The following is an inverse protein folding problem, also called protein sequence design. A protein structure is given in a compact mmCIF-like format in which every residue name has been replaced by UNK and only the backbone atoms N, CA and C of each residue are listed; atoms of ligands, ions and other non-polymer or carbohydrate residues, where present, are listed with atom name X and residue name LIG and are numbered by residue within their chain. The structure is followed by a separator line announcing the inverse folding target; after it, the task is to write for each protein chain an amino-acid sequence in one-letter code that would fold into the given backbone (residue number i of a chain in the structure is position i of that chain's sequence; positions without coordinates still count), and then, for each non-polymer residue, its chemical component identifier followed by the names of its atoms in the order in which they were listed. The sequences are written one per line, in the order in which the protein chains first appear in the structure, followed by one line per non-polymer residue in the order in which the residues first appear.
data_IF_276386144572
#
_entry.id   IF_276386144572
#
_cell.length_a   1.000
_cell.length_b   1.000
_cell.length_c   1.000
_cell.angle_alpha   90.00
_cell.angle_beta   90.00
_cell.angle_gamma   90.00
#
_symmetry.space_group_name_H-M   'P 1'
#
loop_
_entity.id
_entity.type
_entity.pdbx_description
1 polymer ?
#
# COMPACT_ATOMS: atom_id res chain seq x y z
N UNK A 1 -2.46 12.20 -8.67
CA UNK A 1 -1.97 12.03 -7.30
C UNK A 1 -0.47 11.67 -7.07
N UNK A 2 -0.26 11.75 -6.17
CA UNK A 2 1.72 11.29 -5.67
C UNK A 2 1.15 10.07 -5.26
N UNK A 3 1.66 8.82 -5.71
CA UNK A 3 2.13 7.90 -5.24
C UNK A 3 3.23 6.76 -4.65
N UNK A 4 2.81 6.18 -3.20
CA UNK A 4 4.26 5.86 -2.14
C UNK A 4 3.99 4.26 -2.90
N UNK A 5 5.11 3.60 -1.80
CA UNK A 5 5.33 2.40 -2.13
C UNK A 5 6.09 2.23 -0.23
N UNK A 6 5.47 1.46 0.12
CA UNK A 6 5.69 0.75 1.96
C UNK A 6 6.75 -0.37 1.91
N UNK A 7 7.20 -0.49 2.78
CA UNK A 7 8.44 -2.14 2.92
C UNK A 7 8.08 -2.33 4.18
N UNK A 8 7.48 -3.31 4.92
CA UNK A 8 7.61 -3.77 6.26
C UNK A 8 6.51 -5.13 6.34
N UNK A 9 6.45 -5.02 7.94
CA UNK A 9 6.21 -6.39 8.35
C UNK A 9 5.12 -6.35 8.95
N UNK A 10 3.94 -7.08 8.94
CA UNK A 10 2.82 -7.06 10.03
C UNK A 10 2.35 -8.33 10.26
N UNK A 11 2.34 -9.08 11.48
CA UNK A 11 1.89 -10.21 12.24
C UNK A 11 0.68 -10.68 11.27
N UNK A 12 1.16 -12.11 10.72
CA UNK A 12 -0.45 -12.77 9.85
C UNK A 12 -1.03 -12.01 8.50
N UNK A 13 -0.39 -11.24 8.14
CA UNK A 13 -0.95 -10.51 7.16
C UNK A 13 -0.85 -11.37 5.86
N UNK A 14 0.44 -12.41 5.83
CA UNK A 14 0.89 -13.51 4.86
C UNK A 14 0.38 -14.58 4.75
N UNK A 15 -0.87 -14.38 5.47
CA UNK A 15 -2.08 -15.68 5.47
C UNK A 15 -3.07 -14.94 4.36
N UNK A 16 -3.33 -16.39 3.49
CA UNK A 16 -4.55 -15.94 2.75
C UNK A 16 -5.84 -15.47 2.98
N UNK A 17 -5.90 -15.89 4.66
CA UNK A 17 -7.61 -15.83 5.19
C UNK A 17 -7.46 -14.39 6.00
N UNK A 18 -6.32 -14.08 6.40
CA UNK A 18 -6.12 -13.02 6.80
C UNK A 18 -6.38 -11.32 5.97
N UNK A 19 -5.30 -12.15 5.00
CA UNK A 19 -5.55 -10.65 3.65
C UNK A 19 -7.08 -10.85 3.16
N UNK A 20 -7.84 -11.98 3.01
CA UNK A 20 -8.69 -11.91 2.21
C UNK A 20 -9.88 -11.50 2.85
N UNK A 21 -10.12 -11.34 4.64
CA UNK A 21 -10.57 -11.01 5.60
C UNK A 21 -10.97 -9.39 5.42
N UNK A 22 -9.24 -8.70 4.96
CA UNK A 22 -9.48 -7.29 5.05
C UNK A 22 -9.41 -6.78 3.62
N UNK A 23 -9.67 -7.70 2.87
CA UNK A 23 -10.06 -7.48 1.22
C UNK A 23 -11.32 -7.11 1.15
N UNK A 24 -11.93 -7.50 2.24
CA UNK A 24 -13.81 -7.81 1.98
C UNK A 24 -14.28 -6.27 2.67
N UNK A 25 -13.47 -5.92 3.85
CA UNK A 25 -13.64 -4.62 4.18
C UNK A 25 -13.42 -3.53 3.46
N UNK A 26 -13.79 -3.34 2.18
CA UNK A 26 -13.34 -2.24 1.25
C UNK A 26 -13.14 -0.72 2.12
N UNK A 27 -13.81 -0.29 2.54
CA UNK A 27 -13.79 1.07 3.25
C UNK A 27 -12.39 1.27 4.12
N UNK A 28 -11.84 0.23 4.56
CA UNK A 28 -10.36 0.03 5.34
C UNK A 28 -9.24 0.30 4.02
N UNK A 29 -9.18 0.00 3.22
CA UNK A 29 -8.55 0.36 2.03
C UNK A 29 -9.12 2.11 1.28
N UNK A 30 -10.09 2.30 1.62
CA UNK A 30 -10.03 4.07 1.20
C UNK A 30 -10.13 4.62 3.04
N UNK A 31 -8.61 5.27 3.23
CA UNK A 31 -8.96 5.71 4.32
C UNK A 31 -9.39 6.88 4.66
N UNK A 32 -9.32 7.61 3.91
CA UNK A 32 -10.26 8.88 3.78
C UNK A 32 -10.59 9.61 2.52
N UNK A 33 -11.08 10.40 2.06
CA UNK A 33 -11.56 10.81 0.65
C UNK A 33 -10.09 10.76 -0.32
N UNK A 34 -9.15 11.16 0.02
CA UNK A 34 -7.93 11.28 -1.01
C UNK A 34 -6.98 10.51 -0.27
N UNK A 35 -6.64 9.12 0.03
CA UNK A 35 -5.97 7.85 0.46
C UNK A 35 -6.30 6.74 0.13
N UNK A 36 -6.26 6.31 -1.04
CA UNK A 36 -6.24 4.71 -1.12
C UNK A 36 -5.15 3.45 -1.45
N UNK A 37 -5.36 2.88 -0.93
CA UNK A 37 -4.73 1.62 -0.55
C UNK A 37 -4.76 0.87 -1.78
N UNK A 38 -3.96 1.02 -2.97
CA UNK A 38 -4.50 -0.03 -4.13
C UNK A 38 -3.75 -1.38 -3.93
N UNK A 39 -2.81 -1.45 -3.36
CA UNK A 39 -1.96 -3.12 -3.35
C UNK A 39 -2.08 -3.53 -1.89
N UNK A 40 -1.55 -4.66 -2.31
CA UNK A 40 -0.74 -4.99 -0.96
C UNK A 40 -0.29 -6.38 -1.43
N UNK A 41 1.34 -6.82 -1.08
CA UNK A 41 1.62 -8.09 -1.34
C UNK A 41 2.24 -8.71 0.09
N UNK A 42 2.25 -9.63 -0.14
CA UNK A 42 2.81 -10.38 1.11
C UNK A 42 4.09 -11.31 0.34
N UNK A 43 5.24 -10.99 1.03
CA UNK A 43 6.56 -12.00 0.29
C UNK A 43 6.73 -13.01 0.83
N UNK A 44 7.21 -13.92 0.41
CA UNK A 44 7.57 -15.28 0.91
C UNK A 44 9.14 -15.26 2.19
N UNK A 45 9.46 -13.84 1.99
CA UNK A 45 9.83 -13.65 3.53
C UNK A 45 9.84 -13.18 4.79
N UNK A 46 7.96 -12.66 4.63
CA UNK A 46 7.69 -12.00 5.56
C UNK A 46 7.39 -10.88 5.46
N UNK A 47 7.87 -9.90 4.34
CA UNK A 47 7.81 -8.76 4.20
C UNK A 47 6.33 -8.91 3.11
N UNK A 48 5.93 -7.17 3.28
CA UNK A 48 4.99 -6.60 2.96
C UNK A 48 5.31 -6.06 1.86
N UNK A 49 4.52 -5.21 1.16
CA UNK A 49 5.16 -4.58 0.08
C UNK A 49 3.53 -3.64 -0.03
N UNK A 50 3.19 -2.43 0.10
CA UNK A 50 1.68 -1.50 0.10
C UNK A 50 2.08 -0.66 -1.12
N UNK A 51 0.94 -0.36 -1.98
CA UNK A 51 0.82 0.80 -2.68
C UNK A 51 -0.08 1.66 -2.03
N UNK A 52 0.15 3.11 -2.25
CA UNK A 52 -0.84 3.97 -1.79
C UNK A 52 -1.04 4.85 -2.67
N UNK A 53 -2.23 5.83 -2.56
CA UNK A 53 -2.44 7.24 -3.56
C UNK A 53 -2.75 7.82 -2.31
N UNK A 54 -2.02 9.04 -2.40
CA UNK A 54 -2.12 10.03 -1.22
C UNK A 54 -1.46 11.34 -1.20
N UNK A 55 -2.03 12.27 -1.17
CA UNK A 55 -1.50 13.40 -1.41
C UNK A 55 -0.03 13.77 -0.51
N UNK A 56 0.06 12.96 0.99
CA UNK A 56 0.79 13.77 1.81
C UNK A 56 1.45 12.04 2.64
N UNK A 57 2.93 11.72 2.92
CA UNK A 57 3.46 10.57 3.30
C UNK A 57 2.81 9.83 4.00
N UNK A 58 2.18 11.31 5.62
CA UNK A 58 1.95 11.17 6.81
C UNK A 58 0.39 10.51 6.71
N UNK A 59 -0.14 10.61 5.68
CA UNK A 59 -1.76 9.81 5.73
C UNK A 59 -1.22 8.23 5.51
N UNK A 60 -0.12 7.98 5.05
CA UNK A 60 -0.27 6.65 4.42
C UNK A 60 0.43 6.12 5.75
N UNK A 61 1.67 6.88 6.20
CA UNK A 61 2.16 6.28 7.46
C UNK A 61 1.27 6.08 8.76
N UNK A 62 0.20 6.67 9.08
CA UNK A 62 -0.93 6.96 9.99
C UNK A 62 -1.94 5.42 9.81
N UNK A 63 -2.08 5.32 8.26
CA UNK A 63 -2.52 4.05 7.99
C UNK A 63 -1.71 2.88 7.77
N UNK A 64 -0.67 2.74 7.99
CA UNK A 64 0.31 1.48 8.46
C UNK A 64 0.67 1.24 9.53
N UNK A 65 0.59 2.25 10.48
CA UNK A 65 0.56 2.41 11.74
C UNK A 65 -0.63 1.71 12.45
N UNK A 66 -1.85 2.53 12.22
CA UNK A 66 -3.55 2.29 12.59
C UNK A 66 -3.60 0.64 12.34
N UNK A 67 -2.96 0.05 11.23
CA UNK A 67 -2.80 -1.83 10.65
C UNK A 67 -1.93 -2.56 11.32
N UNK A 68 -0.96 -1.97 12.39
CA UNK A 68 -0.37 -2.53 12.88
C UNK A 68 1.15 -2.95 12.41
N UNK A 69 1.48 -2.26 11.28
CA UNK A 69 2.77 -2.38 10.26
C UNK A 69 4.07 -1.90 11.03
N UNK A 70 4.85 -2.93 11.25
CA UNK A 70 6.24 -2.47 11.45
C UNK A 70 7.10 -1.64 10.27
N UNK A 71 7.20 -0.74 9.70
CA UNK A 71 7.59 0.23 8.26
C UNK A 71 9.13 0.20 8.30
N UNK A 72 9.68 -0.47 7.54
CA UNK A 72 11.24 -0.65 7.12
C UNK A 72 11.22 0.65 6.28
N UNK A 73 11.12 0.73 4.84
CA UNK A 73 10.56 2.45 4.48
C UNK A 73 9.68 2.72 3.67
N UNK A 74 9.83 4.08 3.33
CA UNK A 74 8.31 4.33 2.57
C UNK A 74 9.17 5.40 1.42
N UNK A 75 8.50 5.21 0.31
CA UNK A 75 9.32 5.87 -0.80
C UNK A 75 8.15 6.51 -1.93
N UNK A 76 8.38 7.70 -2.26
CA UNK A 76 7.45 8.44 -3.85
C UNK A 76 7.60 7.39 -4.65
N UNK A 77 6.70 6.68 -5.25
CA UNK A 77 6.98 6.01 -6.33
C UNK A 77 6.82 7.22 -7.90
N UNK A 78 7.96 7.32 -8.71
CA UNK A 78 8.18 7.77 -9.29
C UNK A 78 7.11 7.95 -10.53
N UNK A 79 7.87 6.13 -11.11
CA UNK A 79 7.59 5.54 -12.61
C UNK A 79 6.64 3.99 -12.15
N UNK A 80 5.68 3.69 -13.09
CA UNK A 80 5.40 2.49 -12.56
C UNK A 80 5.52 1.97 -14.06
N UNK A 81 5.70 0.65 -14.49
CA UNK A 81 5.77 0.40 -15.52
C UNK A 81 5.11 -1.53 -15.88
N UNK A 82 4.13 -1.74 -16.00
CA UNK A 82 4.06 -3.01 -16.39
C UNK A 82 4.33 -3.31 -17.21
N UNK A 83 4.35 -4.58 -17.74
CA UNK A 83 4.37 -4.99 -19.50
C UNK A 83 3.30 -4.55 -20.28
N UNK A 84 4.06 -3.50 -21.31
CA UNK A 84 3.40 -3.58 -22.49
C UNK A 84 2.19 -2.18 -21.86
N UNK A 85 3.13 -1.46 -20.72
CA UNK A 85 2.39 -0.02 -20.61
C UNK A 85 3.30 0.70 -19.65
N UNK A 86 3.22 2.07 -19.71
CA UNK A 86 4.17 3.03 -18.63
C UNK A 86 3.27 3.99 -17.71
N UNK A 87 2.97 3.93 -16.76
CA UNK A 87 2.41 5.63 -16.27
C UNK A 87 3.59 6.44 -15.10
N UNK A 88 3.84 7.25 -15.92
CA UNK A 88 5.08 8.21 -15.54
C UNK A 88 4.76 9.78 -14.64
N UNK A 89 2.96 8.95 -13.79
CA UNK A 89 2.43 10.02 -12.77
C UNK A 89 1.70 11.36 -13.46
N UNK A 90 2.04 11.57 -15.04
CA UNK A 90 2.21 12.79 -15.84
C UNK A 90 0.54 12.92 -16.41
N UNK A 91 -0.08 11.93 -16.85
CA UNK A 91 -1.52 11.44 -17.28
C UNK A 91 -2.52 11.29 -16.80
N UNK A 92 -3.48 11.15 -16.12
CA UNK A 92 -4.94 10.34 -16.11
C UNK A 92 -5.23 9.55 -16.80
#
# INVERSE_FOLDING_TARGET
MPRWIAIGKAPGWDTAQHLGNHMKATKEWRADARTTIHTVMALGDGRLIAECHCVKQEDFEAWLKKKGWTVESISPIKLIANVGSIWDGQNP
#
